data_IF_000484851811
#
_entry.id   IF_000484851811
#
_cell.length_a   1.000
_cell.length_b   1.000
_cell.length_c   1.000
_cell.angle_alpha   90.00
_cell.angle_beta   90.00
_cell.angle_gamma   90.00
#
_symmetry.space_group_name_H-M   'P 1'
#
loop_
_entity.id
_entity.type
_entity.pdbx_description
1 polymer ?
#
# COMPACT_ATOMS: atom_id res chain seq x y z
N UNK A 1 -14.16 6.67 13.56
CA UNK A 1 -12.82 7.72 12.91
C UNK A 1 -12.95 7.57 12.12
N UNK A 2 -12.47 9.03 10.85
CA UNK A 2 -12.96 8.51 9.25
C UNK A 2 -11.42 7.69 8.93
N UNK A 3 -11.71 6.73 7.94
CA UNK A 3 -10.62 6.00 7.35
C UNK A 3 -9.51 7.31 6.85
N UNK A 4 -8.20 6.76 7.15
CA UNK A 4 -7.14 7.97 6.55
C UNK A 4 -6.65 7.43 5.45
N UNK A 5 -6.52 6.37 4.85
CA UNK A 5 -6.49 5.68 3.51
C UNK A 5 -8.15 5.70 2.64
N UNK A 6 -7.98 6.18 1.58
CA UNK A 6 -9.00 5.47 0.20
C UNK A 6 -8.98 4.26 0.31
N UNK A 7 -10.51 4.18 0.08
CA UNK A 7 -11.14 2.86 0.26
C UNK A 7 -10.52 1.35 -1.06
N UNK A 8 -10.58 2.35 -2.17
CA UNK A 8 -9.76 1.64 -3.04
C UNK A 8 -7.76 1.54 -3.01
N UNK A 9 -7.55 1.77 -1.65
CA UNK A 9 -6.04 1.75 -1.86
C UNK A 9 -5.27 0.48 -2.04
N UNK A 10 -5.72 -0.58 -1.75
CA UNK A 10 -4.99 -2.00 -1.81
C UNK A 10 -5.16 -2.75 -3.31
N UNK A 11 -6.05 -1.87 -4.36
CA UNK A 11 -6.62 -1.46 -5.90
C UNK A 11 -5.27 -0.90 -6.34
N UNK A 12 -5.58 0.24 -6.20
CA UNK A 12 -4.13 0.98 -6.44
C UNK A 12 -2.97 1.09 -6.32
N UNK A 13 -2.65 0.19 -5.15
CA UNK A 13 -1.18 -0.59 -4.83
C UNK A 13 -1.21 -1.62 -5.82
N UNK A 14 -2.11 -2.56 -6.12
CA UNK A 14 -1.94 -3.66 -7.11
C UNK A 14 -1.84 -3.19 -8.26
N UNK A 15 -2.61 -2.11 -8.89
CA UNK A 15 -2.55 -1.43 -10.25
C UNK A 15 -1.31 -1.30 -10.20
N UNK A 16 -0.70 0.21 -9.39
CA UNK A 16 0.70 0.36 -9.64
C UNK A 16 1.84 -0.61 -9.73
N UNK A 17 1.60 -1.76 -9.14
CA UNK A 17 2.47 -3.02 -8.85
C UNK A 17 3.06 -3.07 -10.38
N UNK A 18 1.87 -3.77 -11.24
CA UNK A 18 1.32 -4.46 -12.42
C UNK A 18 1.85 -3.31 -13.48
N UNK A 19 1.71 -2.01 -13.01
CA UNK A 19 2.03 -0.98 -14.46
C UNK A 19 3.50 -0.68 -14.63
N UNK A 20 3.98 -0.49 -13.30
CA UNK A 20 5.70 -0.46 -13.04
C UNK A 20 6.40 -1.66 -12.95
N UNK A 21 5.50 -2.79 -13.20
CA UNK A 21 6.76 -4.47 -13.44
C UNK A 21 7.02 -4.54 -12.10
N UNK A 22 6.88 -4.16 -10.91
CA UNK A 22 6.90 -4.48 -9.65
C UNK A 22 6.93 -5.84 -9.63
N UNK A 23 7.26 -6.90 -9.02
CA UNK A 23 6.98 -7.94 -8.15
C UNK A 23 6.06 -7.74 -6.90
N UNK A 24 5.36 -8.29 -6.40
CA UNK A 24 4.56 -9.00 -5.20
C UNK A 24 5.78 -8.64 -4.13
N UNK A 25 6.54 -9.76 -4.79
CA UNK A 25 7.56 -10.58 -3.35
C UNK A 25 8.43 -9.78 -3.72
N UNK A 26 9.17 -8.57 -4.64
CA UNK A 26 10.05 -7.39 -4.07
C UNK A 26 9.79 -6.74 -3.57
N UNK A 27 8.66 -6.38 -3.23
CA UNK A 27 8.07 -5.40 -2.55
C UNK A 27 7.41 -5.84 -0.92
N UNK A 28 7.09 -7.22 -0.90
CA UNK A 28 6.97 -8.11 0.67
C UNK A 28 9.21 -8.20 0.90
N UNK A 29 9.35 -8.18 0.19
CA UNK A 29 11.09 -8.47 0.86
C UNK A 29 11.61 -6.92 1.04
N UNK A 30 11.21 -5.99 0.19
CA UNK A 30 11.48 -4.47 0.69
C UNK A 30 10.82 -3.57 2.08
N UNK A 31 9.93 -4.63 2.05
CA UNK A 31 9.00 -4.07 3.60
C UNK A 31 8.76 -5.21 4.83
N UNK A 32 10.25 -6.09 4.75
CA UNK A 32 10.35 -6.67 5.02
C UNK A 32 9.19 -7.98 5.99
N UNK A 33 8.62 -8.43 5.10
CA UNK A 33 7.41 -8.80 5.70
C UNK A 33 7.16 -10.14 4.38
N UNK A 34 6.48 -10.71 4.90
CA UNK A 34 6.42 -12.38 4.25
C UNK A 34 5.25 -12.19 2.77
N UNK A 35 5.70 -12.84 1.77
CA UNK A 35 4.36 -12.93 0.35
C UNK A 35 3.16 -12.77 0.72
N UNK A 36 2.25 -13.66 1.60
CA UNK A 36 1.15 -14.02 2.01
C UNK A 36 0.82 -12.64 2.88
N UNK A 37 1.92 -12.19 3.78
CA UNK A 37 1.24 -10.87 4.57
C UNK A 37 0.57 -9.63 3.65
N UNK A 38 1.68 -9.26 2.78
CA UNK A 38 1.54 -8.25 1.75
C UNK A 38 0.28 -8.79 0.37
N UNK A 39 -0.02 -10.25 0.59
CA UNK A 39 -1.48 -10.51 0.26
C UNK A 39 -2.36 -10.95 0.94
N UNK A 40 -2.51 -10.77 2.09
CA UNK A 40 -3.54 -10.14 3.05
C UNK A 40 -3.73 -8.73 2.63
N UNK A 41 -2.99 -7.78 2.61
CA UNK A 41 -3.40 -6.02 2.46
C UNK A 41 -4.07 -6.15 0.82
N UNK A 42 -3.66 -6.74 0.04
CA UNK A 42 -3.91 -6.67 -1.69
C UNK A 42 -5.15 -6.80 -1.75
N UNK A 43 -5.87 -8.06 -1.23
CA UNK A 43 -6.92 -8.53 -1.01
C UNK A 43 -7.64 -8.14 -0.22
N UNK A 44 -7.33 -7.55 1.06
CA UNK A 44 -8.63 -6.60 1.99
C UNK A 44 -8.64 -7.43 2.98
N UNK A 45 -8.04 -8.86 3.37
CA UNK A 45 -7.97 -9.80 4.30
C UNK A 45 -7.49 -9.07 5.61
N UNK A 46 -6.53 -8.04 5.38
CA UNK A 46 -5.73 -7.15 6.53
C UNK A 46 -6.36 -5.91 5.86
N UNK A 47 -6.68 -4.55 7.03
CA UNK A 47 -6.71 -3.31 6.61
C UNK A 47 -6.06 -3.12 5.79
N UNK A 48 -6.10 -2.05 5.10
CA UNK A 48 -4.84 -1.45 4.50
C UNK A 48 -4.62 0.36 5.07
N UNK A 49 -3.96 0.15 6.25
CA UNK A 49 -3.68 1.04 7.53
C UNK A 49 -2.21 2.14 6.91
N UNK A 50 -2.87 3.58 7.61
CA UNK A 50 -1.90 4.42 6.98
C UNK A 50 -0.53 4.15 7.29
N UNK A 51 -0.15 3.49 8.56
CA UNK A 51 1.20 2.68 8.20
C UNK A 51 1.57 2.08 7.16
N UNK A 52 0.87 1.30 6.77
CA UNK A 52 1.00 0.56 5.04
C UNK A 52 1.15 1.59 4.39
N UNK A 53 -0.15 2.19 3.82
CA UNK A 53 0.39 3.01 3.13
C UNK A 53 2.35 3.73 2.86
N UNK A 54 2.85 4.44 4.50
CA UNK A 54 3.88 5.18 4.37
C UNK A 54 4.93 4.01 4.14
N UNK A 55 4.70 2.76 4.70
CA UNK A 55 5.88 2.17 4.12
C UNK A 55 6.04 1.95 2.86
N UNK A 56 5.15 1.23 2.36
CA UNK A 56 4.42 1.20 0.99
C UNK A 56 5.40 2.12 0.31
N UNK A 57 4.73 3.68 0.34
CA UNK A 57 5.31 4.55 -0.23
C UNK A 57 6.88 4.55 0.00
N UNK A 58 7.53 5.05 0.89
CA UNK A 58 8.90 4.85 1.16
C UNK A 58 9.50 3.69 0.53
N UNK A 59 8.98 2.02 0.47
CA UNK A 59 9.46 0.83 0.09
C UNK A 59 9.50 1.66 -1.71
N UNK A 60 8.51 1.97 -2.49
CA UNK A 60 8.58 1.97 -3.49
C UNK A 60 9.33 3.45 -3.73
N UNK A 61 9.29 4.42 -2.83
CA UNK A 61 10.18 5.81 -3.30
C UNK A 61 9.15 6.50 -4.00
N UNK A 62 7.67 6.77 -3.88
CA UNK A 62 6.67 7.41 -4.01
C UNK A 62 5.84 8.11 -3.07
N UNK A 63 5.31 9.29 -3.39
CA UNK A 63 4.22 10.00 -2.74
C UNK A 63 3.36 8.80 -1.85
N UNK A 64 2.90 8.98 -0.13
CA UNK A 64 1.81 8.09 -0.14
C UNK A 64 0.69 9.27 -0.19
N UNK A 65 0.40 9.91 -0.62
CA UNK A 65 -0.68 10.47 -1.30
C UNK A 65 -1.42 9.97 -2.11
N UNK A 66 -0.84 8.58 -2.74
CA UNK A 66 -1.70 8.05 -3.69
C UNK A 66 -2.53 7.10 -3.03
N UNK A 67 -2.43 7.12 -1.85
CA UNK A 67 -3.14 6.11 -0.69
C UNK A 67 -4.03 6.71 0.05
N UNK A 68 -3.45 8.00 0.18
CA UNK A 68 -4.11 8.55 1.34
C UNK A 68 -5.54 9.70 1.03
N UNK A 69 -6.14 9.96 2.10
CA UNK A 69 -7.09 10.86 1.55
C UNK A 69 -6.72 12.16 1.48
N UNK A 70 -7.86 12.99 0.52
CA UNK A 70 -7.01 14.44 0.66
C UNK A 70 -7.39 15.40 1.98
N UNK A 71 -7.68 14.77 2.58
CA UNK A 71 -8.52 15.24 4.09
C UNK A 71 -7.18 15.44 5.11
N UNK A 72 -6.02 14.33 4.62
CA UNK A 72 -5.25 14.19 5.50
C UNK A 72 -4.25 15.29 5.44
N UNK A 73 -4.08 16.44 6.32
CA UNK A 73 -3.04 17.36 6.15
C UNK A 73 -2.24 16.73 7.29
N UNK A 74 -0.55 16.70 7.12
CA UNK A 74 0.25 16.60 8.14
C UNK A 74 0.10 17.99 8.85
#
# INVERSE_FOLDING_TARGET
MPSLTKENSAQILDIYLKEHGIKKSYLAKKMNMSPSNLTGYLNGTLRFTAEFAFGVADALNISPSIFLNKSYKI
#
